data_IF_768790452742
#
_entry.id   IF_768790452742
#
_cell.length_a   1.000
_cell.length_b   1.000
_cell.length_c   1.000
_cell.angle_alpha   90.00
_cell.angle_beta   90.00
_cell.angle_gamma   90.00
#
_symmetry.space_group_name_H-M   'P 1'
#
loop_
_entity.id
_entity.type
_entity.pdbx_description
1 polymer ?
#
# COMPACT_ATOMS: atom_id res chain seq x y z
N UNK A 1 29.50 -10.33 -7.96
CA UNK A 1 28.42 -11.14 -7.00
C UNK A 1 27.97 -10.49 -6.44
N UNK A 2 27.35 -9.24 -6.76
CA UNK A 2 25.99 -7.97 -6.08
C UNK A 2 24.85 -8.00 -6.89
N UNK A 3 24.78 -8.63 -7.62
CA UNK A 3 23.14 -8.54 -8.47
C UNK A 3 21.61 -8.54 -7.50
N UNK A 4 22.27 -10.06 -6.96
CA UNK A 4 21.03 -10.49 -6.43
C UNK A 4 20.64 -9.53 -5.18
N UNK A 5 21.59 -9.37 -4.11
CA UNK A 5 20.48 -8.62 -3.15
C UNK A 5 20.12 -6.85 -3.58
N UNK A 6 20.77 -6.52 -4.10
CA UNK A 6 20.64 -5.50 -5.14
C UNK A 6 19.24 -5.29 -5.87
N UNK A 7 18.62 -6.70 -6.59
CA UNK A 7 17.46 -7.09 -7.41
C UNK A 7 16.45 -7.35 -6.12
N UNK A 8 16.54 -7.68 -5.07
CA UNK A 8 15.73 -7.74 -3.37
C UNK A 8 15.00 -6.28 -3.03
N UNK A 9 16.38 -5.84 -2.60
CA UNK A 9 16.70 -4.29 -2.26
C UNK A 9 15.46 -3.68 -3.27
N UNK A 10 15.96 -3.10 -4.59
CA UNK A 10 14.81 -2.52 -5.55
C UNK A 10 13.14 -3.20 -5.40
N UNK A 11 12.90 -4.63 -5.41
CA UNK A 11 11.98 -4.77 -4.69
C UNK A 11 11.00 -5.03 -4.01
N UNK A 12 12.11 -4.71 -2.50
CA UNK A 12 11.20 -4.60 -1.42
C UNK A 12 11.21 -2.55 -1.42
N UNK A 13 11.90 -1.69 -2.32
CA UNK A 13 11.34 -0.40 -2.19
C UNK A 13 10.17 0.13 -3.10
N UNK A 14 9.82 -0.67 -4.01
CA UNK A 14 8.90 -1.01 -5.00
C UNK A 14 7.34 -0.94 -4.30
N UNK A 15 7.63 -2.55 -3.26
CA UNK A 15 6.59 -2.39 -2.16
C UNK A 15 6.43 -1.94 -1.31
N UNK A 16 7.41 -1.01 -0.64
CA UNK A 16 7.58 -0.08 0.38
C UNK A 16 6.32 0.92 -0.87
N UNK A 17 6.92 1.49 -1.85
CA UNK A 17 6.20 2.69 -2.52
C UNK A 17 4.59 2.44 -2.57
N UNK A 18 4.14 1.14 -3.02
CA UNK A 18 3.21 0.50 -3.70
C UNK A 18 2.34 0.67 -2.28
N UNK A 19 2.88 0.05 -0.82
CA UNK A 19 2.03 -0.26 0.30
C UNK A 19 1.52 1.29 0.86
N UNK A 20 2.91 2.56 0.21
CA UNK A 20 2.27 3.45 1.11
C UNK A 20 0.91 4.38 0.09
N UNK A 21 1.14 3.55 -1.13
CA UNK A 21 0.19 4.56 -2.16
C UNK A 21 -1.13 3.73 -2.15
N UNK A 22 -1.32 2.31 -1.39
CA UNK A 22 -2.45 1.65 -1.11
C UNK A 22 -3.04 2.56 0.04
N UNK A 23 -2.45 2.81 1.18
CA UNK A 23 -2.61 3.27 2.52
C UNK A 23 -3.31 4.99 2.00
N UNK A 24 -2.75 5.81 1.45
CA UNK A 24 -3.04 6.65 0.96
C UNK A 24 -4.23 6.64 0.24
N UNK A 25 -4.29 6.00 -0.94
CA UNK A 25 -5.53 5.48 -1.14
C UNK A 25 -6.92 5.64 -0.22
N UNK A 26 -6.55 4.23 0.46
CA UNK A 26 -7.54 4.22 1.30
C UNK A 26 -8.01 5.53 1.88
N UNK A 27 -7.46 6.10 2.59
CA UNK A 27 -7.41 7.51 3.35
C UNK A 27 -8.33 8.68 2.67
N UNK A 28 -7.85 8.73 1.19
CA UNK A 28 -8.75 9.47 0.04
C UNK A 28 -10.20 9.07 0.45
N UNK A 29 -10.69 7.72 -0.41
CA UNK A 29 -12.07 7.10 0.00
C UNK A 29 -12.33 7.85 1.37
N UNK A 30 -12.15 7.10 2.84
CA UNK A 30 -12.38 7.63 3.48
C UNK A 30 -12.82 9.08 4.08
N UNK A 31 -11.95 10.33 3.30
CA UNK A 31 -12.00 11.60 3.33
C UNK A 31 -13.31 11.94 2.33
N UNK A 32 -13.07 11.02 1.09
CA UNK A 32 -14.57 11.56 0.44
C UNK A 32 -15.45 10.79 0.64
N UNK A 33 -15.74 9.91 1.35
CA UNK A 33 -16.79 9.53 2.16
C UNK A 33 -17.65 10.59 3.30
N UNK A 34 -16.39 11.08 4.60
CA UNK A 34 -16.92 12.16 5.33
C UNK A 34 -17.47 12.93 4.33
N UNK A 35 -16.45 13.71 3.19
CA UNK A 35 -16.93 14.96 2.38
C UNK A 35 -18.45 14.76 1.39
N UNK A 36 -18.70 13.87 1.69
CA UNK A 36 -20.57 13.66 0.80
C UNK A 36 -21.47 13.77 2.18
N UNK A 37 -21.28 13.22 3.31
CA UNK A 37 -22.14 14.09 3.75
C UNK A 37 -22.27 15.33 4.13
N UNK A 38 -21.25 16.12 3.40
CA UNK A 38 -21.72 17.66 3.68
C UNK A 38 -22.29 18.08 2.29
N UNK A 39 -21.52 17.20 0.91
CA UNK A 39 -21.44 17.83 -0.28
C UNK A 39 -22.44 16.91 -1.31
N UNK A 40 -23.40 16.93 -1.77
CA UNK A 40 -24.30 15.79 -2.47
C UNK A 40 -23.45 16.13 -4.01
N UNK A 41 -22.28 16.52 -4.31
CA UNK A 41 -21.97 16.22 -5.35
C UNK A 41 -20.88 15.07 -5.47
N UNK A 42 -20.37 14.70 -4.23
CA UNK A 42 -19.10 13.49 -3.94
C UNK A 42 -20.07 12.58 -4.01
N UNK A 43 -21.40 12.74 -3.81
CA UNK A 43 -22.04 11.17 -3.68
C UNK A 43 -22.06 10.27 -5.64
N UNK A 44 -21.25 10.01 -5.72
CA UNK A 44 -20.68 9.29 -6.76
C UNK A 44 -20.39 7.86 -6.81
N UNK A 45 -19.89 7.75 -6.10
CA UNK A 45 -18.99 5.91 -5.51
C UNK A 45 -19.68 5.42 -4.20
N UNK A 46 -19.72 4.16 -4.05
CA UNK A 46 -19.23 3.09 -2.68
C UNK A 46 -17.78 3.59 -2.33
N UNK A 47 -18.05 4.44 -1.82
CA UNK A 47 -16.45 4.94 -1.03
C UNK A 47 -16.03 3.86 0.14
N UNK A 48 -17.04 3.35 0.53
CA UNK A 48 -16.50 2.66 1.22
C UNK A 48 -15.89 0.86 0.94
N UNK A 49 -17.15 0.69 0.01
CA UNK A 49 -16.53 -0.53 -0.50
C UNK A 49 -14.97 -0.18 -1.36
N UNK A 50 -14.89 0.85 -1.86
CA UNK A 50 -13.21 1.08 -2.72
C UNK A 50 -12.13 1.18 -1.43
N UNK A 51 -12.35 1.88 0.04
CA UNK A 51 -11.44 1.43 1.13
C UNK A 51 -11.68 -0.06 1.29
N UNK A 52 -12.72 -0.92 1.70
CA UNK A 52 -12.36 -2.25 1.71
C UNK A 52 -11.26 -2.87 0.60
N UNK A 53 -11.62 -2.93 -0.41
CA UNK A 53 -10.52 -3.18 -1.67
C UNK A 53 -9.60 -2.64 -1.82
N UNK A 54 -9.04 -1.61 -0.98
CA UNK A 54 -7.44 -1.31 -0.32
C UNK A 54 -6.95 -1.89 0.63
N UNK A 55 -7.70 -1.89 1.21
CA UNK A 55 -7.37 -3.09 3.25
C UNK A 55 -6.92 -3.87 2.09
N UNK A 56 -7.42 -5.01 1.36
CA UNK A 56 -7.07 -6.46 0.73
C UNK A 56 -6.05 -6.56 -0.22
N UNK A 57 -6.32 -5.01 -0.79
CA UNK A 57 -5.40 -4.88 -1.56
C UNK A 57 -3.58 -4.44 -0.61
N UNK A 58 -3.40 -4.07 0.18
CA UNK A 58 -2.60 -3.67 1.20
C UNK A 58 -2.33 -5.08 1.91
N UNK A 59 -3.55 -5.84 2.30
CA UNK A 59 -2.91 -7.18 2.75
C UNK A 59 -1.91 -7.94 2.44
N UNK A 60 -2.58 -8.03 0.72
CA UNK A 60 -1.80 -8.79 -0.29
C UNK A 60 0.04 -8.56 -0.27
N UNK A 61 -0.23 -7.09 -0.42
CA UNK A 61 0.92 -6.90 -0.99
C UNK A 61 1.72 -6.73 0.06
N UNK A 62 1.30 -6.61 1.93
CA UNK A 62 2.53 -6.77 2.74
C UNK A 62 2.93 -8.16 2.61
N UNK A 63 2.23 -9.12 2.39
CA UNK A 63 2.81 -10.45 2.20
C UNK A 63 4.16 -10.36 1.48
N UNK A 64 4.01 -9.53 0.08
CA UNK A 64 5.16 -9.81 -0.88
C UNK A 64 6.46 -8.92 0.18
N UNK A 65 5.92 -7.82 0.64
CA UNK A 65 7.06 -6.41 1.26
C UNK A 65 7.98 -7.66 2.63
N UNK A 66 7.11 -8.18 3.16
CA UNK A 66 7.63 -8.37 4.33
C UNK A 66 8.83 -10.15 4.11
N UNK A 67 8.49 -10.19 2.77
CA UNK A 67 9.17 -11.17 2.13
C UNK A 67 10.16 -10.84 1.31
N UNK A 68 10.10 -10.00 0.66
CA UNK A 68 11.37 -8.85 0.04
C UNK A 68 12.64 -8.16 1.49
N UNK A 69 11.78 -7.89 2.21
CA UNK A 69 12.17 -7.79 3.41
C UNK A 69 13.50 -8.34 4.10
N UNK A 70 13.22 -9.79 4.41
CA UNK A 70 13.80 -10.94 4.56
C UNK A 70 14.74 -11.18 4.17
N UNK A 71 14.68 -11.68 2.60
CA UNK A 71 16.08 -11.24 1.77
C UNK A 71 16.61 -10.52 1.40
N UNK A 72 16.19 -8.80 1.74
CA UNK A 72 17.13 -7.82 1.00
C UNK A 72 17.52 -7.23 2.55
N UNK A 73 17.63 -7.70 3.51
CA UNK A 73 17.95 -7.31 5.30
C UNK A 73 18.44 -8.79 5.92
N UNK A 74 19.58 -9.42 5.29
CA UNK A 74 20.17 -10.66 6.16
C UNK A 74 20.57 -10.36 7.71
N UNK A 75 21.19 -9.29 7.66
CA UNK A 75 21.34 -8.97 9.39
C UNK A 75 21.22 -8.04 10.11
N UNK A 76 19.74 -7.35 9.48
CA UNK A 76 19.63 -6.08 10.50
C UNK A 76 19.66 -4.75 9.62
N UNK A 77 19.05 -3.78 10.00
CA UNK A 77 19.69 -2.24 9.76
C UNK A 77 20.62 -2.02 11.33
N UNK A 78 22.02 -1.88 10.83
CA UNK A 78 23.02 -1.57 12.47
C UNK A 78 22.20 -0.02 12.43
#
# INVERSE_FOLDING_TARGET
MDDESNGQFRRLERLEALALGIVGKIALWQALNQAAELDAQLRGLDYEALARRGRDQHSRTEVFRLQAARLALPHGIK
#
